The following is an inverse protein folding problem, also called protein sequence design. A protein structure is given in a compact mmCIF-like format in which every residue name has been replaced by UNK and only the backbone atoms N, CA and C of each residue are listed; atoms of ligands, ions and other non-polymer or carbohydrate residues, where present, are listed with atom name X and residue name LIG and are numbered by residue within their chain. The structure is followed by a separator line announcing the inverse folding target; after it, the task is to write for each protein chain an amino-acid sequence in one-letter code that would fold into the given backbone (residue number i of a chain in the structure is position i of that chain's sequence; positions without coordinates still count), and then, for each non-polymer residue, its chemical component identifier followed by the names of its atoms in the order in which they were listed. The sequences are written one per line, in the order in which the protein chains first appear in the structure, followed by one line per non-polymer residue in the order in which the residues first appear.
data_IF_788018339533
#
_entry.id   IF_788018339533
#
_cell.length_a   1.000
_cell.length_b   1.000
_cell.length_c   1.000
_cell.angle_alpha   90.00
_cell.angle_beta   90.00
_cell.angle_gamma   90.00
#
_symmetry.space_group_name_H-M   'P 1'
#
loop_
_entity.id
_entity.type
_entity.pdbx_description
1 polymer ?
#
# COMPACT_ATOMS: atom_id res chain seq x y z
N UNK A 1 11.87 -5.97 -8.48
CA UNK A 1 12.39 -4.80 -8.53
C UNK A 1 13.79 -5.33 -8.39
N UNK A 2 14.79 -4.95 -9.29
CA UNK A 2 16.21 -5.43 -9.24
C UNK A 2 16.79 -4.58 -10.04
N UNK A 3 18.26 -4.19 -9.49
CA UNK A 3 18.83 -3.38 -10.20
C UNK A 3 20.04 -4.50 -11.27
N UNK A 4 19.83 -3.94 -12.45
CA UNK A 4 20.66 -4.51 -13.75
C UNK A 4 21.65 -3.44 -14.47
N UNK A 5 22.77 -3.23 -14.39
CA UNK A 5 23.63 -2.59 -15.37
C UNK A 5 23.31 -1.20 -15.43
N UNK A 6 23.52 -0.92 -14.60
CA UNK A 6 23.46 0.62 -14.21
C UNK A 6 21.74 1.60 -14.23
N UNK A 7 20.80 0.59 -14.62
CA UNK A 7 19.42 1.19 -14.68
C UNK A 7 18.52 -0.27 -13.08
N UNK A 8 17.61 0.42 -13.30
CA UNK A 8 16.20 -0.46 -12.45
C UNK A 8 15.27 -1.44 -13.31
N UNK A 9 15.68 -2.57 -13.41
CA UNK A 9 14.78 -3.98 -13.98
C UNK A 9 13.31 -4.31 -13.10
N UNK A 10 12.08 -3.37 -13.59
CA UNK A 10 10.87 -4.23 -13.39
C UNK A 10 9.89 -4.93 -14.13
N UNK A 11 9.72 -5.63 -13.04
CA UNK A 11 9.25 -7.27 -14.16
C UNK A 11 7.73 -7.26 -13.62
N UNK A 12 6.38 -7.46 -14.15
CA UNK A 12 5.37 -8.15 -13.96
C UNK A 12 5.69 -9.60 -13.76
N UNK A 13 5.37 -10.34 -12.94
CA UNK A 13 5.00 -11.59 -12.15
C UNK A 13 3.63 -11.94 -12.13
N UNK A 14 2.80 -13.04 -12.93
CA UNK A 14 1.79 -13.73 -12.76
C UNK A 14 1.93 -14.56 -11.30
N UNK A 15 0.56 -15.24 -10.81
CA UNK A 15 0.42 -15.95 -9.71
C UNK A 15 1.17 -17.59 -9.78
N UNK A 16 1.64 -17.35 -11.32
CA UNK A 16 2.66 -18.92 -11.44
C UNK A 16 3.93 -18.59 -11.54
N UNK A 17 4.39 -17.81 -11.32
CA UNK A 17 5.96 -17.01 -11.50
C UNK A 17 6.09 -16.81 -12.75
N UNK A 18 5.31 -16.74 -13.55
CA UNK A 18 5.62 -16.50 -15.04
C UNK A 18 5.69 -14.85 -15.22
N UNK A 19 7.05 -14.73 -15.93
CA UNK A 19 7.24 -13.05 -16.13
C UNK A 19 6.24 -13.16 -17.52
N UNK A 20 5.23 -11.27 -17.56
CA UNK A 20 4.60 -11.17 -18.47
C UNK A 20 5.17 -10.65 -19.51
N UNK A 21 5.98 -9.62 -18.32
CA UNK A 21 6.97 -8.60 -19.25
C UNK A 21 7.80 -7.90 -18.25
N UNK A 22 8.77 -6.78 -18.89
CA UNK A 22 9.94 -6.52 -18.25
C UNK A 22 10.04 -4.74 -18.98
N UNK A 23 10.10 -3.94 -17.85
CA UNK A 23 10.53 -2.30 -18.20
C UNK A 23 12.33 -2.14 -17.76
N UNK A 24 12.46 -1.67 -18.54
CA UNK A 24 13.94 -0.96 -17.92
C UNK A 24 13.82 0.85 -17.09
N UNK A 25 13.93 1.11 -16.22
CA UNK A 25 14.34 3.06 -15.93
C UNK A 25 15.54 3.16 -15.28
N UNK A 26 15.71 4.64 -15.47
CA UNK A 26 16.48 4.92 -14.69
C UNK A 26 16.55 4.60 -12.95
N UNK A 27 17.96 4.62 -12.30
CA UNK A 27 18.13 4.26 -11.05
C UNK A 27 16.95 5.17 -9.96
N UNK A 28 17.41 6.92 -10.54
CA UNK A 28 16.89 7.81 -9.98
C UNK A 28 15.07 7.72 -10.02
N UNK A 29 14.82 6.85 -10.71
CA UNK A 29 13.32 6.94 -11.13
C UNK A 29 12.67 5.36 -10.15
N UNK A 30 12.82 4.90 -9.41
CA UNK A 30 12.55 3.94 -8.45
C UNK A 30 11.13 3.79 -8.00
N UNK A 31 9.95 4.81 -7.50
CA UNK A 31 8.84 4.74 -7.42
C UNK A 31 7.87 4.50 -8.48
N UNK A 32 7.26 3.63 -8.13
CA UNK A 32 6.37 2.42 -9.28
C UNK A 32 4.89 2.42 -8.30
N UNK A 33 3.64 2.76 -8.81
CA UNK A 33 2.23 2.48 -8.46
C UNK A 33 2.04 0.90 -8.74
N UNK A 34 1.08 -0.17 -8.33
CA UNK A 34 0.53 -0.77 -8.88
C UNK A 34 -0.53 -0.49 -8.24
N UNK A 35 -1.97 -0.57 -9.01
CA UNK A 35 -3.47 -0.39 -8.56
C UNK A 35 -4.28 -0.87 -9.39
N UNK A 36 -5.97 -0.45 -9.26
CA UNK A 36 -6.78 -1.09 -10.03
C UNK A 36 -7.84 0.16 -10.91
N UNK A 37 -8.05 -0.04 -12.03
CA UNK A 37 -9.08 0.69 -12.39
C UNK A 37 -10.19 0.30 -13.11
N UNK A 38 -11.27 0.90 -13.58
CA UNK A 38 -12.55 0.17 -14.10
C UNK A 38 -12.25 -0.96 -15.63
N UNK A 39 -10.88 -0.35 -16.16
CA UNK A 39 -10.56 -1.05 -17.34
C UNK A 39 -9.19 -1.68 -17.14
N UNK A 40 -9.26 -2.19 -15.34
CA UNK A 40 -8.43 -3.52 -14.93
C UNK A 40 -6.99 -3.18 -14.32
N UNK A 41 -6.11 -3.66 -13.80
CA UNK A 41 -5.06 -3.25 -13.29
C UNK A 41 -3.45 -2.71 -13.87
N UNK A 42 -3.37 -1.68 -13.21
CA UNK A 42 -2.35 -0.92 -14.27
C UNK A 42 -1.47 -0.78 -12.81
N UNK A 43 0.35 -0.95 -14.02
CA UNK A 43 1.75 -0.58 -13.43
C UNK A 43 1.74 0.92 -13.93
N UNK A 44 2.24 2.05 -13.10
CA UNK A 44 2.17 3.10 -12.99
C UNK A 44 4.23 3.17 -12.67
N UNK A 45 4.99 3.56 -13.52
CA UNK A 45 6.08 3.84 -14.21
C UNK A 45 7.03 4.77 -14.01
N UNK A 46 7.95 5.67 -12.81
CA UNK A 46 8.11 6.78 -13.45
C UNK A 46 9.58 6.59 -14.41
N UNK A 47 9.86 7.71 -15.41
CA UNK A 47 10.95 7.69 -16.12
C UNK A 47 11.31 8.85 -16.31
N UNK A 48 12.37 9.36 -16.79
CA UNK A 48 12.68 10.53 -17.49
C UNK A 48 12.50 10.91 -18.33
N UNK A 49 11.90 12.14 -19.11
CA UNK A 49 11.95 12.92 -20.61
C UNK A 49 13.03 13.52 -21.19
N UNK A 50 12.86 13.87 -21.97
CA UNK A 50 13.84 15.04 -22.77
C UNK A 50 14.25 15.90 -22.02
N UNK A 51 14.96 16.16 -21.70
CA UNK A 51 16.32 17.58 -21.33
C UNK A 51 15.53 18.59 -21.79
N UNK A 52 14.72 19.96 -21.02
CA UNK A 52 14.51 21.02 -21.34
C UNK A 52 15.06 22.29 -20.89
N UNK A 53 15.41 23.14 -21.53
CA UNK A 53 16.36 24.04 -20.61
C UNK A 53 17.42 23.73 -19.57
N UNK A 54 18.10 22.57 -19.84
CA UNK A 54 19.26 22.00 -19.39
C UNK A 54 18.82 21.15 -18.06
N UNK A 55 17.72 21.20 -17.61
CA UNK A 55 16.65 20.05 -16.75
C UNK A 55 16.51 19.01 -16.86
N UNK A 56 15.98 17.69 -16.07
CA UNK A 56 15.90 16.44 -16.19
C UNK A 56 14.11 16.29 -15.82
N UNK A 57 13.63 16.33 -17.09
CA UNK A 57 11.96 16.32 -16.60
C UNK A 57 11.29 14.98 -16.15
N UNK A 58 11.16 14.93 -14.82
CA UNK A 58 10.27 13.41 -14.34
C UNK A 58 9.05 13.15 -15.35
N UNK A 59 8.30 11.89 -15.84
CA UNK A 59 7.73 11.69 -16.23
C UNK A 59 7.02 10.98 -15.54
N UNK A 60 5.72 10.27 -15.81
CA UNK A 60 4.82 9.16 -15.46
C UNK A 60 4.34 8.53 -16.54
N UNK A 61 4.11 7.20 -16.61
CA UNK A 61 3.36 6.37 -17.18
C UNK A 61 2.65 5.39 -16.90
N UNK A 62 1.53 5.34 -17.31
CA UNK A 62 0.36 3.68 -16.90
C UNK A 62 0.72 2.88 -17.86
N UNK A 63 1.04 1.56 -17.61
CA UNK A 63 0.55 0.34 -18.06
C UNK A 63 -0.34 -0.40 -17.64
N UNK A 64 -0.38 -1.34 -18.52
CA UNK A 64 -1.51 -2.63 -18.23
C UNK A 64 -0.74 -3.81 -17.92
N UNK A 65 -0.92 -4.06 -16.57
CA UNK A 65 -0.19 -5.04 -15.86
C UNK A 65 -0.34 -6.25 -16.18
N UNK A 66 -1.12 -6.69 -17.04
CA UNK A 66 -1.36 -8.03 -17.50
C UNK A 66 0.02 -7.97 -18.69
N UNK A 67 -0.50 -7.01 -19.95
CA UNK A 67 0.16 -7.03 -21.06
C UNK A 67 1.70 -6.25 -21.29
N UNK A 68 1.75 -5.62 -20.34
CA UNK A 68 2.54 -4.61 -20.52
C UNK A 68 2.38 -3.12 -21.67
N UNK A 69 1.18 -3.05 -22.33
CA UNK A 69 0.98 -2.41 -23.38
C UNK A 69 0.78 -0.86 -22.54
N UNK A 70 1.45 0.04 -22.98
CA UNK A 70 1.80 1.42 -22.33
C UNK A 70 -0.52 1.90 -22.84
N UNK A 71 -0.78 2.28 -21.38
CA UNK A 71 -2.05 2.76 -21.86
C UNK A 71 -2.51 4.52 -21.92
N UNK A 72 -1.62 4.90 -21.37
CA UNK A 72 -1.51 6.67 -21.72
C UNK A 72 0.19 7.13 -20.66
N UNK A 73 0.64 8.45 -21.21
CA UNK A 73 1.94 9.12 -20.76
C UNK A 73 2.70 8.60 -21.96
N UNK A 74 3.94 9.88 -21.95
CA UNK A 74 4.65 9.99 -20.87
C UNK A 74 4.04 11.43 -20.09
N UNK A 75 3.26 11.70 -19.13
CA UNK A 75 2.93 12.73 -18.59
C UNK A 75 4.09 13.48 -17.35
N UNK A 76 4.20 14.25 -17.57
CA UNK A 76 5.51 15.53 -16.82
C UNK A 76 4.71 15.60 -15.44
N UNK A 77 6.08 15.27 -14.38
CA UNK A 77 5.11 15.19 -13.37
C UNK A 77 6.15 16.50 -12.53
N UNK A 78 5.75 17.28 -11.63
CA UNK A 78 6.22 17.94 -10.81
C UNK A 78 7.71 17.90 -10.01
N UNK A 79 7.45 16.31 -10.13
CA UNK A 79 8.66 16.10 -8.73
C UNK A 79 8.93 14.87 -8.86
N UNK A 80 9.05 14.08 -7.58
CA UNK A 80 8.90 13.37 -7.02
C UNK A 80 7.34 12.43 -6.47
N UNK A 81 7.32 11.13 -7.03
CA UNK A 81 5.77 10.56 -6.36
C UNK A 81 6.54 10.42 -4.65
N UNK A 82 5.45 10.49 -3.92
CA UNK A 82 5.15 10.73 -2.64
C UNK A 82 4.28 9.20 -2.70
N UNK A 83 4.57 8.65 -1.29
CA UNK A 83 4.09 7.18 -1.60
C UNK A 83 2.57 7.31 -0.98
N UNK A 84 1.86 8.22 -0.66
CA UNK A 84 0.40 8.30 -0.78
C UNK A 84 -0.28 8.43 -1.86
N UNK A 85 0.00 7.27 -2.75
CA UNK A 85 -0.66 7.36 -3.68
C UNK A 85 0.00 7.78 -4.81
N UNK A 86 -0.96 8.40 -6.16
CA UNK A 86 -0.51 8.98 -7.38
C UNK A 86 -0.41 10.25 -7.37
N UNK A 87 0.47 11.07 -5.93
CA UNK A 87 0.54 12.52 -5.58
C UNK A 87 2.10 11.99 -6.45
N UNK A 88 2.68 13.79 -6.40
CA UNK A 88 3.84 14.37 -6.67
C UNK A 88 4.10 15.30 -6.15
N UNK A 89 5.38 15.86 -5.66
CA UNK A 89 5.61 17.06 -4.98
C UNK A 89 6.84 17.84 -5.91
N UNK A 90 6.46 18.62 -6.23
CA UNK A 90 7.82 19.89 -6.34
C UNK A 90 9.03 19.96 -5.46
N UNK A 91 9.80 20.24 -5.96
CA UNK A 91 11.33 20.28 -4.96
C UNK A 91 10.72 21.94 -4.31
N UNK A 92 11.30 21.43 -2.61
CA UNK A 92 10.58 22.68 -1.81
C UNK A 92 11.59 23.85 -2.69
N UNK A 93 11.09 25.16 -2.30
CA UNK A 93 11.32 26.57 -3.14
C UNK A 93 12.69 26.85 -2.77
N UNK A 94 12.96 26.79 -0.77
CA UNK A 94 14.43 27.05 0.25
C UNK A 94 14.90 25.80 -0.11
N UNK A 95 15.00 24.87 -0.57
CA UNK A 95 15.98 23.65 0.08
C UNK A 95 15.53 22.66 1.17
N UNK A 96 15.17 23.24 2.52
CA UNK A 96 14.79 23.11 4.08
C UNK A 96 13.07 23.99 3.75
N UNK A 97 12.42 22.73 4.36
CA UNK A 97 11.23 22.68 4.75
C UNK A 97 9.76 21.84 3.58
N UNK A 98 8.76 21.61 4.08
CA UNK A 98 8.05 20.63 3.90
C UNK A 98 7.81 20.28 1.85
N UNK A 99 7.17 19.60 1.72
CA UNK A 99 7.53 19.42 -0.11
C UNK A 99 6.72 20.52 -0.79
N UNK A 100 7.05 21.03 -1.91
CA UNK A 100 6.36 22.19 -2.83
C UNK A 100 4.90 21.20 -3.04
N UNK A 101 4.52 22.56 -4.29
CA UNK A 101 3.26 22.00 -4.35
C UNK A 101 3.17 20.93 -4.74
N UNK A 102 1.90 19.96 -4.66
CA UNK A 102 1.51 18.91 -4.96
C UNK A 102 0.62 18.47 -6.11
N UNK A 103 0.95 17.59 -7.09
CA UNK A 103 -0.01 16.92 -7.85
C UNK A 103 -0.39 15.73 -8.18
N UNK A 104 -2.30 15.61 -8.14
CA UNK A 104 -2.55 14.07 -8.25
C UNK A 104 -3.01 14.01 -9.63
N UNK A 105 -2.45 12.80 -10.16
CA UNK A 105 -3.17 12.20 -11.71
C UNK A 105 -3.98 11.09 -11.44
N UNK A 106 -4.91 10.80 -11.94
CA UNK A 106 -6.07 9.76 -12.58
C UNK A 106 -5.04 8.65 -12.55
N UNK A 107 -5.42 7.31 -12.35
CA UNK A 107 -4.28 6.36 -12.82
C UNK A 107 -5.12 6.03 -13.99
N UNK A 108 -6.20 5.73 -14.19
CA UNK A 108 -6.64 5.34 -15.13
C UNK A 108 -6.55 6.32 -16.44
N UNK A 109 -6.35 7.39 -16.64
CA UNK A 109 -5.82 8.36 -17.61
C UNK A 109 -4.66 9.12 -17.97
N UNK A 110 -4.15 9.13 -16.75
CA UNK A 110 -2.75 10.14 -16.24
C UNK A 110 -2.97 11.73 -16.18
N UNK A 111 -4.55 12.01 -16.72
CA UNK A 111 -4.95 13.26 -16.32
C UNK A 111 -4.76 13.86 -14.63
N UNK A 112 -4.35 15.45 -14.51
CA UNK A 112 -4.49 15.50 -13.32
C UNK A 112 -5.71 16.36 -12.69
N UNK A 113 -6.14 15.58 -11.51
CA UNK A 113 -7.00 15.28 -11.05
C UNK A 113 -7.30 16.63 -10.01
N UNK A 114 -6.20 16.37 -9.08
CA UNK A 114 -5.55 17.87 -8.12
C UNK A 114 -4.50 18.57 -8.52
N UNK A 115 -4.24 20.25 -8.27
CA UNK A 115 -3.19 19.93 -8.06
C UNK A 115 -3.48 21.68 -7.20
N UNK A 116 -2.22 21.33 -6.33
CA UNK A 116 -2.00 22.84 -5.57
C UNK A 116 -1.55 24.11 -5.72
N UNK A 117 -1.94 24.78 -6.03
CA UNK A 117 -1.46 26.34 -6.04
C UNK A 117 -1.12 27.24 -5.10
N UNK A 118 -0.08 28.02 -5.15
CA UNK A 118 0.54 28.43 -3.91
C UNK A 118 -0.85 29.63 -3.63
N UNK A 119 -1.97 30.19 -4.22
CA UNK A 119 -2.78 31.01 -3.56
C UNK A 119 -4.29 29.90 -2.67
N UNK A 120 -3.81 28.86 -2.72
CA UNK A 120 -5.04 27.86 -2.51
C UNK A 120 -4.54 27.41 -0.65
N UNK A 121 -5.79 27.44 -0.06
CA UNK A 121 -5.75 26.55 1.56
C UNK A 121 -5.77 25.69 1.25
N UNK A 122 -6.08 24.90 0.35
CA UNK A 122 -6.36 23.29 0.05
C UNK A 122 -5.46 22.79 0.15
N UNK A 123 -5.19 21.23 0.31
CA UNK A 123 -3.70 20.61 -0.16
C UNK A 123 -4.02 19.62 -0.87
N UNK A 124 -3.07 18.62 -1.26
CA UNK A 124 -3.42 17.04 -1.68
C UNK A 124 -2.83 16.21 -0.29
N UNK A 125 -3.70 15.82 -0.10
CA UNK A 125 -2.74 14.94 1.23
C UNK A 125 -2.26 13.05 0.22
N UNK A 126 -3.28 12.55 -0.26
CA UNK A 126 -3.43 11.15 -0.68
C UNK A 126 -4.33 11.21 -2.17
N UNK A 127 -4.07 10.05 -2.77
CA UNK A 127 -5.24 9.44 -3.87
C UNK A 127 -4.53 8.14 -3.59
N UNK A 128 -5.24 7.28 -3.76
CA UNK A 128 -6.08 6.16 -3.34
C UNK A 128 -6.58 5.27 -4.42
N UNK A 129 -6.67 4.65 -5.41
CA UNK A 129 -8.01 4.16 -6.49
C UNK A 129 -8.40 5.61 -7.14
N UNK A 130 -9.85 6.12 -6.55
CA UNK A 130 -10.50 6.77 -7.27
C UNK A 130 -11.05 7.62 -5.76
N UNK A 131 -9.91 7.49 -5.14
CA UNK A 131 -10.71 8.17 -3.64
C UNK A 131 -9.39 9.60 -3.08
N UNK A 132 -9.70 10.95 -3.82
CA UNK A 132 -8.69 11.53 -3.44
C UNK A 132 -8.95 12.50 -1.95
N UNK A 133 -7.93 12.29 -1.44
CA UNK A 133 -8.02 13.00 0.08
C UNK A 133 -7.36 14.81 0.05
N UNK A 134 -8.05 15.45 0.24
CA UNK A 134 -7.47 16.99 0.45
C UNK A 134 -7.54 17.07 1.93
N UNK A 135 -6.41 18.14 2.23
CA UNK A 135 -6.70 19.22 3.63
C UNK A 135 -7.54 20.38 2.92
N UNK A 136 -7.86 20.86 4.12
CA UNK A 136 -8.42 22.43 4.02
C UNK A 136 -8.85 22.93 5.08
N UNK A 137 -8.15 24.13 5.83
CA UNK A 137 -8.45 24.77 7.58
C UNK A 137 -7.94 23.63 8.36
N UNK A 138 -8.92 23.16 9.11
CA UNK A 138 -8.65 21.98 10.30
C UNK A 138 -9.36 20.61 9.71
N UNK A 139 -10.11 20.23 8.48
CA UNK A 139 -10.55 19.30 7.74
C UNK A 139 -9.94 18.68 7.09
N UNK A 140 -10.10 17.03 7.27
CA UNK A 140 -9.79 16.46 5.76
C UNK A 140 -11.30 16.15 4.93
N UNK A 141 -10.83 16.06 3.32
CA UNK A 141 -12.11 16.04 2.55
C UNK A 141 -11.50 14.89 1.57
N UNK A 142 -13.09 13.76 2.00
CA UNK A 142 -12.68 12.52 0.44
C UNK A 142 -13.31 13.07 -0.04
N UNK A 143 -13.35 12.77 -1.54
CA UNK A 143 -13.62 12.77 -3.20
C UNK A 143 -13.67 11.95 -3.70
N UNK A 144 -14.17 11.49 -4.78
CA UNK A 144 -14.27 10.78 -5.97
C UNK A 144 -13.44 11.85 -6.78
N UNK A 145 -12.80 10.88 -8.44
CA UNK A 145 -12.05 11.36 -9.14
C UNK A 145 -13.02 12.75 -9.79
N UNK A 146 -14.28 12.36 -10.11
CA UNK A 146 -15.57 13.14 -10.64
C UNK A 146 -15.67 14.59 -9.75
N UNK A 147 -15.17 14.70 -8.80
CA UNK A 147 -14.88 15.62 -7.52
C UNK A 147 -16.25 15.65 -6.80
N UNK A 148 -17.05 14.85 -6.66
CA UNK A 148 -18.34 14.83 -5.88
C UNK A 148 -17.28 14.40 -4.51
N UNK A 149 -17.73 15.34 -3.76
CA UNK A 149 -17.89 14.98 -2.01
C UNK A 149 -18.15 13.92 -1.30
N UNK A 150 -17.67 12.66 -1.02
CA UNK A 150 -17.87 11.90 0.01
C UNK A 150 -18.11 12.07 1.43
N UNK A 151 -17.02 12.53 1.78
CA UNK A 151 -17.35 12.96 3.22
C UNK A 151 -15.72 14.12 3.86
N UNK A 152 -16.31 14.60 4.78
CA UNK A 152 -15.80 15.94 5.45
C UNK A 152 -15.64 15.39 6.91
N UNK A 153 -14.34 15.62 7.46
CA UNK A 153 -14.09 15.07 8.80
C UNK A 153 -12.63 16.57 9.23
N UNK A 154 -13.07 16.63 10.53
CA UNK A 154 -12.07 17.10 11.49
C UNK A 154 -10.76 16.26 11.62
N UNK A 155 -9.66 16.99 11.12
CA UNK A 155 -8.45 16.57 11.06
C UNK A 155 -8.03 15.03 11.88
N UNK A 156 -8.44 16.40 13.35
CA UNK A 156 -8.46 16.22 14.82
C UNK A 156 -9.43 15.06 15.63
N UNK A 157 -10.47 14.62 14.28
CA UNK A 157 -10.61 13.02 14.72
C UNK A 157 -9.96 11.98 14.34
N UNK A 158 -8.84 12.42 13.48
CA UNK A 158 -7.54 11.33 13.83
C UNK A 158 -6.42 11.13 14.40
N UNK A 159 -6.77 12.42 15.76
CA UNK A 159 -5.86 12.96 16.54
C UNK A 159 -4.22 13.55 15.52
N UNK A 160 -4.46 14.15 14.34
CA UNK A 160 -3.55 14.71 13.88
C UNK A 160 -3.94 15.62 13.03
N UNK A 161 -3.28 17.14 12.88
CA UNK A 161 -3.48 18.49 12.42
C UNK A 161 -3.81 18.06 10.95
N UNK A 162 -4.53 19.00 10.35
CA UNK A 162 -4.51 19.38 8.46
C UNK A 162 -3.05 19.41 8.24
N UNK A 163 -2.38 20.11 8.65
CA UNK A 163 -0.51 19.91 8.29
C UNK A 163 -0.22 18.93 7.98
N UNK A 164 -0.45 18.44 9.58
CA UNK A 164 0.49 17.04 9.98
C UNK A 164 -0.06 16.09 8.77
N UNK A 165 -1.39 15.67 8.44
CA UNK A 165 -2.16 14.84 7.65
C UNK A 165 -1.42 14.52 6.42
N UNK A 166 -1.25 15.96 5.87
CA UNK A 166 -0.13 16.23 4.41
C UNK A 166 1.12 14.94 4.36
N UNK A 167 1.86 15.31 5.65
CA UNK A 167 2.94 14.53 5.67
C UNK A 167 3.23 13.40 6.18
N UNK A 168 2.27 13.18 7.37
CA UNK A 168 1.90 11.79 7.53
C UNK A 168 1.89 10.50 6.49
N UNK A 169 2.78 9.05 6.75
CA UNK A 169 2.51 8.38 5.80
C UNK A 169 0.62 7.78 5.50
N UNK A 170 0.26 7.44 4.32
CA UNK A 170 -0.83 7.03 4.04
C UNK A 170 -0.71 5.27 3.11
N UNK A 171 -1.25 4.71 3.74
CA UNK A 171 -0.90 3.32 3.28
C UNK A 171 -2.20 3.25 2.46
N UNK A 172 -2.78 2.22 1.53
CA UNK A 172 -3.77 2.10 0.88
C UNK A 172 -4.07 0.20 1.20
N UNK A 173 -5.20 0.24 2.27
CA UNK A 173 -5.72 -1.11 2.26
C UNK A 173 -6.69 -1.56 1.96
N UNK A 174 -6.62 -2.64 0.94
CA UNK A 174 -7.64 -3.35 -0.44
C UNK A 174 -7.91 -1.97 -0.85
N UNK A 175 -9.42 -1.59 -1.90
CA UNK A 175 -9.64 -1.09 -2.50
C UNK A 175 -10.64 0.43 -1.72
N UNK A 176 -10.87 0.52 -0.10
CA UNK A 176 -11.33 1.27 0.06
C UNK A 176 -10.99 1.38 1.30
N UNK A 177 -10.40 1.22 1.95
CA UNK A 177 -9.29 1.92 2.69
C UNK A 177 -8.14 2.38 3.34
N UNK A 178 -7.35 3.32 4.15
CA UNK A 178 -6.29 3.62 4.57
C UNK A 178 -5.70 3.83 5.95
N UNK A 179 -5.03 3.60 5.53
CA UNK A 179 -3.91 3.56 7.14
C UNK A 179 -3.40 4.77 6.96
N UNK A 180 -3.78 5.15 8.03
CA UNK A 180 -2.94 6.43 8.89
C UNK A 180 -1.46 6.73 9.97
N UNK A 181 -0.59 7.39 9.19
CA UNK A 181 0.87 7.23 10.43
C UNK A 181 1.90 5.98 9.87
N UNK A 182 2.74 5.95 10.85
CA UNK A 182 4.34 5.64 10.86
C UNK A 182 4.32 4.32 10.32
N UNK A 183 4.65 3.59 9.52
CA UNK A 183 5.13 1.76 9.77
C UNK A 183 5.65 1.97 10.91
N UNK A 184 5.01 0.86 11.56
CA UNK A 184 5.69 0.18 13.49
C UNK A 184 5.65 0.99 14.41
N UNK A 185 4.30 2.17 13.66
CA UNK A 185 3.80 2.90 15.08
C UNK A 185 2.95 2.17 15.70
N UNK A 186 2.77 2.33 17.11
CA UNK A 186 0.82 1.72 17.53
C UNK A 186 -0.39 2.76 17.22
N UNK A 187 0.00 3.37 17.28
CA UNK A 187 -0.73 5.23 17.08
C UNK A 187 -1.27 5.16 15.71
N UNK A 188 -1.67 3.85 14.83
CA UNK A 188 -2.24 4.51 13.58
C UNK A 188 -3.34 4.21 13.28
N UNK A 189 -4.18 4.60 12.44
CA UNK A 189 -6.06 4.99 12.38
C UNK A 189 -6.14 4.31 10.94
N UNK A 190 -6.62 3.22 10.60
CA UNK A 190 -7.69 2.90 9.89
C UNK A 190 -9.07 3.61 9.66
N UNK A 191 -8.93 3.99 8.49
CA UNK A 191 -9.84 5.01 7.76
C UNK A 191 -10.97 4.10 6.54
N UNK A 192 -11.93 4.15 6.27
CA UNK A 192 -12.75 3.79 5.41
C UNK A 192 -12.69 5.31 4.49
N UNK A 193 -12.44 5.46 3.35
CA UNK A 193 -12.27 6.30 1.91
C UNK A 193 -13.83 6.41 1.57
N UNK A 194 -14.39 5.81 1.89
CA UNK A 194 -16.13 5.83 1.63
C UNK A 194 -16.84 7.22 2.18
N UNK A 195 -16.57 6.39 3.49
CA UNK A 195 -17.20 7.79 4.69
C UNK A 195 -16.06 8.28 5.61
N UNK A 196 -15.03 8.05 5.56
CA UNK A 196 -14.21 9.25 6.20
C UNK A 196 -14.67 8.60 7.51
N UNK A 197 -14.84 7.47 8.40
CA UNK A 197 -15.04 6.72 9.45
C UNK A 197 -13.62 5.92 10.07
N UNK A 198 -12.96 6.11 11.02
CA UNK A 198 -11.97 5.63 12.23
C UNK A 198 -13.27 4.28 11.83
N UNK A 199 -12.29 2.92 11.70
CA UNK A 199 -12.61 1.49 11.23
C UNK A 199 -12.20 0.77 13.29
N UNK A 200 -10.39 1.61 13.08
CA UNK A 200 -9.98 1.00 14.25
C UNK A 200 -8.42 2.04 14.18
N UNK A 201 -8.30 2.11 15.82
CA UNK A 201 -7.09 3.05 16.16
C UNK A 201 -6.16 2.66 17.11
N UNK A 202 -5.31 3.04 17.47
CA UNK A 202 -4.18 2.22 18.28
C UNK A 202 -3.71 1.00 17.61
N UNK A 203 -3.42 0.74 16.37
CA UNK A 203 -3.04 -0.14 15.93
C UNK A 203 -1.58 -0.56 15.19
N UNK A 204 -1.06 -1.17 15.08
CA UNK A 204 0.46 -1.64 14.39
C UNK A 204 0.41 -1.67 12.76
N UNK A 205 -0.95 -2.49 11.98
CA UNK A 205 -0.99 -2.58 11.15
C UNK A 205 -2.31 -2.98 10.50
N UNK A 206 -2.51 -2.59 9.29
CA UNK A 206 -4.21 -2.97 8.78
C UNK A 206 -3.49 -4.08 7.72
N UNK A 207 -4.51 -4.57 7.24
CA UNK A 207 -4.23 -5.44 5.95
C UNK A 207 -5.58 -6.18 5.62
N UNK A 208 -5.67 -6.21 3.90
CA UNK A 208 -7.26 -6.96 3.11
C UNK A 208 -6.96 -7.94 2.56
N UNK A 209 -7.19 -9.10 3.43
CA UNK A 209 -7.67 -10.52 2.54
C UNK A 209 -8.94 -10.70 1.78
N UNK A 210 -8.48 -10.61 0.12
CA UNK A 210 -9.63 -10.86 -0.56
C UNK A 210 -10.36 -11.79 -0.49
N UNK A 211 -9.47 -12.88 -0.29
CA UNK A 211 -10.15 -13.96 -0.38
C UNK A 211 -11.57 -14.53 0.95
N UNK A 212 -11.53 -13.84 1.95
CA UNK A 212 -12.37 -13.84 2.70
C UNK A 212 -13.17 -12.43 2.93
N UNK A 213 -12.65 -11.37 2.11
CA UNK A 213 -13.12 -9.74 1.99
C UNK A 213 -13.21 -9.44 3.95
N UNK A 214 -12.21 -10.02 4.14
CA UNK A 214 -11.55 -9.20 5.68
C UNK A 214 -10.85 -8.46 5.64
N UNK A 215 -11.23 -7.50 6.59
CA UNK A 215 -9.58 -6.47 6.52
C UNK A 215 -9.52 -6.89 8.12
N UNK A 216 -8.24 -6.80 8.55
CA UNK A 216 -7.30 -7.48 9.25
C UNK A 216 -6.85 -6.43 9.80
N UNK A 217 -6.80 -6.05 11.51
CA UNK A 217 -5.82 -5.27 12.31
C UNK A 217 -5.39 -6.06 13.13
N UNK A 218 -4.20 -5.18 13.66
CA UNK A 218 -3.87 -5.61 15.03
C UNK A 218 -2.95 -4.55 15.63
N UNK A 219 -3.79 -4.90 16.95
CA UNK A 219 -3.25 -3.61 18.03
C UNK A 219 -3.19 -4.59 19.33
N UNK A 220 -3.57 -4.39 20.35
CA UNK A 220 -3.58 -5.00 21.59
C UNK A 220 -4.22 -6.56 21.21
N UNK A 221 -4.94 -6.61 20.26
CA UNK A 221 -5.55 -7.91 19.99
C UNK A 221 -5.66 -7.74 18.51
N UNK A 222 -5.99 -9.13 17.79
CA UNK A 222 -6.06 -9.13 16.33
C UNK A 222 -7.63 -8.82 16.15
N UNK A 223 -8.42 -7.88 15.65
CA UNK A 223 -9.37 -7.93 14.74
C UNK A 223 -9.68 -7.93 13.88
N UNK A 224 -10.65 -8.51 13.59
CA UNK A 224 -11.15 -8.97 11.87
C UNK A 224 -12.57 -8.26 11.60
N UNK A 225 -12.65 -7.57 10.57
CA UNK A 225 -13.78 -6.55 10.37
C UNK A 225 -14.63 -6.90 8.77
N UNK A 226 -15.76 -6.59 8.46
CA UNK A 226 -16.38 -6.62 7.31
C UNK A 226 -15.73 -5.56 6.70
N UNK A 227 -16.33 -5.44 5.17
CA UNK A 227 -15.91 -4.39 4.36
C UNK A 227 -16.70 -3.06 4.73
N UNK A 228 -17.38 -2.90 5.20
CA UNK A 228 -18.25 -1.52 6.17
C UNK A 228 -17.56 -1.06 7.47
N UNK A 229 -16.86 -2.12 8.23
CA UNK A 229 -16.02 -1.83 9.21
C UNK A 229 -17.03 -1.83 10.42
N UNK A 230 -17.52 -2.72 10.13
CA UNK A 230 -18.42 -3.71 11.40
C UNK A 230 -17.21 -5.24 11.52
N UNK A 231 -17.16 -4.98 13.03
CA UNK A 231 -16.42 -6.12 13.53
C UNK A 231 -16.77 -7.79 13.44
N UNK A 232 -16.63 -8.64 12.63
CA UNK A 232 -16.70 -10.02 12.72
C UNK A 232 -15.88 -11.10 13.82
N UNK A 233 -15.44 -10.11 14.29
CA UNK A 233 -14.22 -11.84 15.46
C UNK A 233 -12.72 -10.67 15.60
N UNK A 234 -12.34 -10.70 17.25
CA UNK A 234 -11.46 -10.37 17.78
C UNK A 234 -10.61 -11.92 18.88
N UNK A 235 -9.34 -11.59 18.59
CA UNK A 235 -8.45 -12.82 19.24
C UNK A 235 -7.29 -12.16 19.45
N UNK A 236 -6.80 -12.48 20.51
CA UNK A 236 -5.62 -12.60 21.32
C UNK A 236 -4.46 -12.38 20.48
N UNK A 237 -3.24 -11.30 19.73
CA UNK A 237 -2.45 -11.11 19.25
C UNK A 237 -1.62 -12.36 19.85
N UNK A 238 -0.79 -13.19 19.30
CA UNK A 238 0.23 -14.64 19.64
C UNK A 238 1.42 -13.45 20.98
N UNK A 239 1.83 -13.92 21.83
CA UNK A 239 3.10 -13.08 22.69
C UNK A 239 4.19 -13.31 21.58
N UNK A 240 4.95 -12.37 21.11
CA UNK A 240 6.14 -11.99 20.64
C UNK A 240 6.29 -12.03 19.30
N UNK A 241 5.05 -11.75 18.67
CA UNK A 241 4.68 -12.40 17.30
C UNK A 241 3.87 -11.13 16.57
N UNK A 242 4.46 -10.73 15.32
CA UNK A 242 4.05 -9.44 14.66
C UNK A 242 3.09 -10.25 13.42
N UNK A 243 2.49 -9.59 13.09
CA UNK A 243 1.77 -9.94 11.63
C UNK A 243 3.02 -9.50 10.35
N UNK A 244 3.33 -10.80 9.79
CA UNK A 244 4.08 -10.60 8.97
C UNK A 244 3.29 -10.43 7.45
N UNK A 245 1.95 -11.04 7.20
CA UNK A 245 1.59 -10.93 5.80
C UNK A 245 0.00 -11.45 6.42
N UNK A 246 -0.81 -10.94 5.37
CA UNK A 246 -2.48 -11.28 5.62
C UNK A 246 -2.31 -11.76 4.02
N UNK A 247 -3.49 -12.89 3.79
CA UNK A 247 -3.85 -13.53 2.21
C UNK A 247 -4.07 -14.82 2.08
N UNK A 248 -4.99 -15.05 1.13
CA UNK A 248 -5.25 -16.65 1.12
C UNK A 248 -5.79 -16.97 2.16
N UNK A 249 -6.68 -16.58 2.87
CA UNK A 249 -7.61 -16.74 3.95
C UNK A 249 -6.66 -17.03 5.20
N UNK A 250 -5.67 -16.63 5.61
CA UNK A 250 -4.30 -16.90 6.73
C UNK A 250 -3.39 -15.57 7.03
N UNK A 251 -4.08 -15.31 8.09
CA UNK A 251 -2.78 -14.60 8.95
C UNK A 251 -1.29 -14.88 9.61
N UNK A 252 -0.23 -14.55 9.07
CA UNK A 252 0.70 -15.17 9.05
C UNK A 252 1.62 -14.22 10.47
N UNK A 253 2.06 -14.69 11.21
CA UNK A 253 2.86 -13.96 12.12
C UNK A 253 4.38 -14.15 11.73
N UNK A 254 5.44 -13.32 12.22
CA UNK A 254 6.47 -13.45 12.37
C UNK A 254 7.12 -13.61 13.81
N UNK A 255 7.54 -14.83 14.24
CA UNK A 255 7.82 -14.62 15.50
C UNK A 255 8.92 -14.83 15.81
N UNK A 256 10.17 -14.04 16.92
CA UNK A 256 10.80 -13.73 17.28
C UNK A 256 11.07 -14.86 18.06
N UNK A 257 12.09 -15.95 17.63
CA UNK A 257 12.95 -17.13 17.91
C UNK A 257 13.61 -16.64 19.00
N UNK A 258 13.16 -16.25 20.16
CA UNK A 258 13.96 -16.89 21.49
C UNK A 258 13.51 -17.35 22.33
N UNK A 259 14.41 -18.93 21.52
CA UNK A 259 14.44 -20.46 21.83
C UNK A 259 15.78 -20.85 21.48
N UNK A 260 16.32 -21.20 22.96
CA UNK A 260 17.02 -22.10 22.14
C UNK A 260 17.07 -23.75 21.93
N UNK A 261 17.81 -24.64 22.09
CA UNK A 261 17.51 -25.91 20.89
C UNK A 261 16.54 -27.01 21.19
N UNK A 262 15.76 -26.27 22.81
CA UNK A 262 14.90 -27.97 23.41
C UNK A 262 13.45 -26.89 23.70
N UNK A 263 12.91 -25.75 23.31
CA UNK A 263 12.17 -25.35 22.74
C UNK A 263 11.15 -26.39 21.75
N UNK A 264 9.98 -26.77 21.88
CA UNK A 264 9.24 -27.10 21.23
C UNK A 264 7.75 -26.44 21.07
N UNK A 265 7.98 -25.26 21.66
CA UNK A 265 6.87 -24.23 21.83
C UNK A 265 6.01 -23.83 20.88
N UNK A 266 5.06 -24.36 20.13
CA UNK A 266 4.58 -24.57 18.50
C UNK A 266 4.13 -23.27 18.46
N UNK A 267 5.12 -22.07 18.00
CA UNK A 267 4.78 -20.69 16.99
C UNK A 267 3.92 -20.55 16.46
N UNK A 268 2.62 -19.81 16.81
CA UNK A 268 1.77 -19.68 16.03
C UNK A 268 1.63 -18.90 14.05
N UNK A 269 2.14 -19.89 13.78
CA UNK A 269 2.85 -19.94 12.35
C UNK A 269 1.78 -18.90 11.71
N UNK A 270 0.40 -19.71 11.80
CA UNK A 270 -0.47 -18.62 11.19
C UNK A 270 -2.28 -19.06 12.08
N UNK A 271 -3.20 -18.52 11.45
CA UNK A 271 -4.40 -17.79 12.04
C UNK A 271 -5.74 -17.52 10.86
N UNK A 272 -7.08 -18.12 10.28
CA UNK A 272 -7.53 -17.83 9.66
C UNK A 272 -7.79 -16.05 9.86
N UNK A 273 -8.19 -15.89 8.34
CA UNK A 273 -8.77 -14.34 8.41
C UNK A 273 -9.84 -14.43 8.54
N UNK A 274 -10.64 -15.57 8.33
CA UNK A 274 -12.24 -15.33 8.25
C UNK A 274 -12.63 -15.26 10.02
N UNK A 275 -12.05 -15.77 10.36
CA UNK A 275 -12.64 -16.67 12.19
C UNK A 275 -11.55 -15.64 13.63
N UNK A 276 -10.35 -15.86 13.00
CA UNK A 276 -9.12 -15.31 14.34
C UNK A 276 -8.89 -16.61 14.57
N UNK A 277 -9.27 -17.91 14.41
CA UNK A 277 -9.09 -19.37 15.01
C UNK A 277 -7.45 -19.62 13.99
N UNK A 278 -6.76 -20.50 14.90
CA UNK A 278 -5.75 -21.24 14.09
C UNK A 278 -5.97 -21.89 13.05
N UNK A 279 -4.69 -21.66 12.18
CA UNK A 279 -5.21 -22.22 10.98
C UNK A 279 -4.59 -23.46 10.82
N UNK A 280 -5.85 -24.22 11.00
CA UNK A 280 -5.69 -25.85 10.77
C UNK A 280 -5.24 -27.13 9.65
N UNK A 281 -4.30 -27.71 9.73
CA UNK A 281 -4.51 -28.53 8.40
C UNK A 281 -3.35 -28.49 8.17
N UNK A 282 -2.75 -29.14 6.83
CA UNK A 282 -1.47 -29.67 6.28
C UNK A 282 -1.88 -28.83 4.55
N UNK A 283 -2.16 -27.73 4.67
CA UNK A 283 -1.64 -27.30 2.95
C UNK A 283 -0.69 -26.62 2.77
N UNK A 284 -0.45 -26.36 1.22
CA UNK A 284 1.45 -26.47 0.88
C UNK A 284 1.59 -24.61 1.52
N UNK A 285 0.93 -23.90 1.60
CA UNK A 285 1.16 -22.66 2.20
C UNK A 285 1.29 -22.80 3.50
N UNK A 286 1.08 -23.24 4.39
CA UNK A 286 1.21 -23.87 5.95
C UNK A 286 2.88 -24.39 6.20
N UNK A 287 2.26 -25.65 4.85
CA UNK A 287 3.90 -26.33 5.02
C UNK A 287 4.85 -25.36 4.80
N UNK A 288 4.81 -24.30 3.94
CA UNK A 288 5.34 -23.44 3.59
C UNK A 288 6.34 -22.63 4.44
N UNK A 289 5.37 -22.00 5.24
CA UNK A 289 5.28 -21.10 6.12
C UNK A 289 6.34 -21.55 7.35
N UNK A 290 5.89 -23.13 7.88
CA UNK A 290 6.59 -24.10 8.62
C UNK A 290 8.50 -24.07 8.53
N UNK A 291 8.40 -24.21 6.93
CA UNK A 291 9.28 -24.67 6.30
C UNK A 291 10.41 -23.59 6.16
N UNK A 292 10.27 -22.08 5.81
CA UNK A 292 10.73 -21.49 5.08
C UNK A 292 10.87 -20.13 6.01
N UNK A 293 9.91 -20.12 6.74
CA UNK A 293 9.74 -18.88 7.71
C UNK A 293 8.28 -18.22 7.29
N UNK A 294 8.39 -16.87 7.66
CA UNK A 294 7.41 -15.92 7.35
C UNK A 294 7.12 -15.03 6.05
N UNK A 295 6.26 -14.68 5.46
CA UNK A 295 6.01 -14.28 3.96
C UNK A 295 5.83 -12.79 4.30
N UNK A 296 6.72 -11.88 3.22
CA UNK A 296 6.29 -10.83 3.30
C UNK A 296 5.32 -9.83 2.50
N UNK A 297 4.80 -11.16 1.97
CA UNK A 297 3.23 -11.29 1.04
C UNK A 297 2.78 -12.21 0.92
N UNK A 298 1.38 -12.23 0.82
CA UNK A 298 0.51 -13.58 0.50
C UNK A 298 -0.60 -12.86 -0.65
N UNK A 299 -0.57 -13.04 -1.89
CA UNK A 299 -1.24 -13.37 -2.76
C UNK A 299 -2.63 -13.80 -2.96
N UNK A 300 -3.86 -13.89 -3.21
CA UNK A 300 -5.53 -14.48 -3.29
C UNK A 300 -5.23 -15.70 -3.62
N UNK A 301 -3.93 -16.29 -4.43
CA UNK A 301 -3.87 -17.74 -5.41
C UNK A 301 -2.90 -18.36 -4.26
N UNK A 302 -2.76 -18.25 -3.48
CA UNK A 302 -1.61 -18.56 -2.15
C UNK A 302 -0.53 -18.61 -2.71
N UNK A 303 0.36 -17.41 -3.85
CA UNK A 303 1.26 -17.17 -4.24
C UNK A 303 2.07 -16.84 -3.01
N UNK A 304 3.24 -16.99 -2.49
CA UNK A 304 4.06 -15.84 -1.11
C UNK A 304 5.34 -15.55 -1.60
N UNK A 305 5.54 -14.84 -1.14
CA UNK A 305 7.07 -14.21 -1.22
C UNK A 305 7.57 -14.39 0.39
N UNK A 306 8.70 -15.30 0.56
CA UNK A 306 9.48 -15.41 1.61
C UNK A 306 10.36 -15.51 1.74
N UNK A 307 11.27 -14.95 2.70
CA UNK A 307 13.41 -15.44 2.74
C UNK A 307 13.62 -13.79 2.80
N UNK A 308 14.22 -13.31 2.45
CA UNK A 308 15.36 -12.26 2.42
C UNK A 308 14.40 -10.88 1.54
N UNK A 309 13.88 -9.64 1.97
CA UNK A 309 13.31 -8.96 1.47
C UNK A 309 14.19 -8.15 0.42
N UNK A 310 15.13 -7.89 0.24
CA UNK A 310 16.16 -7.42 -0.79
C UNK A 310 16.39 -8.71 -2.20
N UNK A 311 16.13 -10.34 -1.43
CA UNK A 311 16.06 -11.15 -2.68
C UNK A 311 15.25 -12.19 -2.02
N UNK A 312 13.99 -12.00 -2.07
CA UNK A 312 12.70 -12.54 -2.00
C UNK A 312 12.46 -14.28 -3.15
N UNK A 313 12.21 -15.15 -2.24
CA UNK A 313 11.54 -16.48 -3.17
C UNK A 313 10.36 -16.29 -3.53
N UNK A 314 9.45 -16.43 -4.89
CA UNK A 314 8.39 -16.80 -5.12
C UNK A 314 7.79 -17.71 -4.66
N UNK A 315 7.00 -18.43 -3.88
CA UNK A 315 6.46 -19.46 -4.16
C UNK A 315 5.05 -19.32 -4.41
N UNK A 316 4.89 -20.27 -5.53
CA UNK A 316 2.92 -20.14 -5.79
C UNK A 316 2.67 -21.50 -5.54
N UNK A 317 1.28 -20.48 -5.15
CA UNK A 317 0.17 -21.90 -4.71
C UNK A 317 -0.66 -23.30 -5.47
N UNK A 318 0.27 -23.47 -5.91
CA UNK A 318 -0.09 -24.67 -7.03
C UNK A 318 0.31 -26.15 -6.23
N UNK A 319 -0.95 -26.73 -6.33
CA UNK A 319 -0.76 -28.46 -5.93
C UNK A 319 0.32 -29.16 -6.95
#
# INVERSE_FOLDING_TARGET
MHEKDARLEYRAVDSNGVILWTAQRPRVCSAYLVTTTDSGPIAVLMDQGPTTGGSLTSTASGYDLETGQKRWGPVETPGAMLGNGLVFASAPKDFIGTGGPRTALDPATGDVVAAENDDTSTRVVALFSEHLVRSRDDNLIGENLDGDRLWTRTAGDFDVSAAEAREIPWEPIGATHALLGDAGSEERTLIDLNSGASVDSDISGAWFDSSTDTLVTAGADLQGFDSDGSERWESPLPENAEVAAVGAGLIAFDTESTGGPDQTDRSVAARSARNGSLAEGDTPLLRTLKSLGSPHHIAESGAALVGDPQSPLLITGRR
#
